data_IF_546720249168
#
_entry.id   IF_546720249168
#
_cell.length_a   1.000
_cell.length_b   1.000
_cell.length_c   1.000
_cell.angle_alpha   90.00
_cell.angle_beta   90.00
_cell.angle_gamma   90.00
#
_symmetry.space_group_name_H-M   'P 1'
#
loop_
_entity.id
_entity.type
_entity.pdbx_description
1 polymer ?
#
# COMPACT_ATOMS: atom_id res chain seq x y z
N UNK A 1 4.70 26.72 13.44
CA UNK A 1 4.22 26.16 13.42
C UNK A 1 4.36 25.50 13.71
N UNK A 2 4.12 25.35 13.40
CA UNK A 2 3.86 23.92 13.28
C UNK A 2 3.86 23.48 13.36
N UNK A 3 4.00 23.69 13.52
CA UNK A 3 4.02 22.57 13.45
C UNK A 3 4.26 21.35 13.76
N UNK A 4 4.18 21.58 14.14
CA UNK A 4 4.20 20.91 14.67
C UNK A 4 2.82 19.48 14.71
N UNK A 5 2.16 19.83 14.55
CA UNK A 5 1.34 18.36 13.46
C UNK A 5 2.30 17.95 12.34
N UNK A 6 2.84 18.58 11.79
CA UNK A 6 4.09 17.86 10.54
C UNK A 6 4.64 16.75 11.07
N UNK A 7 4.95 16.33 12.05
CA UNK A 7 5.62 14.80 12.44
C UNK A 7 4.39 14.04 12.55
N UNK A 8 3.32 14.46 12.50
CA UNK A 8 2.30 13.30 12.95
C UNK A 8 1.30 13.59 11.54
N UNK A 9 1.83 13.99 10.57
CA UNK A 9 1.41 13.95 9.41
C UNK A 9 1.06 12.28 8.89
N UNK A 10 0.10 12.10 8.46
CA UNK A 10 -0.24 10.69 7.98
C UNK A 10 -1.15 10.75 6.79
N UNK A 11 -0.87 10.04 5.19
CA UNK A 11 -0.97 9.90 4.42
C UNK A 11 -1.83 8.79 4.35
N UNK A 12 -2.79 8.93 3.05
CA UNK A 12 -3.86 7.57 3.31
C UNK A 12 -3.94 7.20 1.82
N UNK A 13 -3.76 5.76 1.53
CA UNK A 13 -3.29 5.31 -0.09
C UNK A 13 -4.55 4.15 -0.40
N UNK A 14 -5.16 4.76 -1.47
CA UNK A 14 -6.25 3.68 -1.66
C UNK A 14 -5.95 3.08 -2.58
N UNK A 15 -5.61 1.96 -2.42
CA UNK A 15 -4.80 0.84 -3.36
C UNK A 15 -5.89 -0.71 -3.60
N UNK A 16 -5.90 -1.21 -4.92
CA UNK A 16 -6.25 -2.35 -5.22
C UNK A 16 -5.46 -3.13 -5.91
N UNK A 17 -5.41 -4.56 -4.95
CA UNK A 17 -4.60 -5.51 -5.13
C UNK A 17 -4.86 -6.53 -6.20
N UNK A 18 -3.82 -7.14 -7.12
CA UNK A 18 -4.60 -7.65 -8.35
C UNK A 18 -3.24 -8.63 -8.45
N UNK A 19 -4.16 -9.71 -7.86
CA UNK A 19 -2.60 -11.31 -7.72
C UNK A 19 -3.00 -12.09 -8.77
N UNK A 20 -1.67 -12.65 -8.99
CA UNK A 20 -1.80 -13.37 -9.87
C UNK A 20 -0.99 -13.00 -11.18
N UNK A 21 -0.56 -12.22 -10.68
CA UNK A 21 0.21 -11.15 -11.85
C UNK A 21 1.44 -11.59 -12.65
N UNK A 22 1.65 -10.95 -13.69
CA UNK A 22 2.72 -12.11 -14.51
C UNK A 22 4.27 -11.22 -13.68
N UNK A 23 3.71 -10.05 -12.93
CA UNK A 23 4.99 -9.64 -12.67
C UNK A 23 4.77 -8.41 -11.42
N UNK A 24 5.51 -8.14 -10.73
CA UNK A 24 5.33 -7.35 -9.64
C UNK A 24 5.00 -5.75 -10.45
N UNK A 25 4.56 -5.30 -10.09
CA UNK A 25 4.19 -3.84 -10.67
C UNK A 25 3.14 -3.03 -9.99
N UNK A 26 3.16 -1.35 -9.83
CA UNK A 26 2.55 -0.67 -9.51
C UNK A 26 2.37 0.24 -10.43
N UNK A 27 0.61 0.38 -10.78
CA UNK A 27 0.29 1.78 -11.48
C UNK A 27 -1.05 2.65 -11.41
N UNK A 28 -1.42 3.66 -11.29
CA UNK A 28 -1.90 4.17 -10.56
C UNK A 28 -3.45 4.52 -11.40
N UNK A 29 -4.45 4.69 -11.42
CA UNK A 29 -5.72 4.57 -12.25
C UNK A 29 -6.15 5.86 -12.31
N UNK A 30 -7.10 6.37 -13.00
CA UNK A 30 -7.68 7.53 -13.50
C UNK A 30 -8.18 8.07 -12.35
N UNK A 31 -8.98 7.44 -10.93
CA UNK A 31 -8.98 7.82 -10.00
C UNK A 31 -8.28 8.00 -9.12
N UNK A 32 -6.62 8.07 -8.86
CA UNK A 32 -5.80 7.91 -7.91
C UNK A 32 -5.65 6.49 -7.35
N UNK A 33 -6.43 5.47 -7.73
CA UNK A 33 -6.34 4.11 -6.86
C UNK A 33 -5.02 3.68 -7.44
N UNK A 34 -4.38 3.27 -6.57
CA UNK A 34 -2.68 2.80 -7.01
C UNK A 34 -3.17 0.90 -7.19
N UNK A 35 -2.99 0.70 -8.17
CA UNK A 35 -2.82 -1.01 -8.46
C UNK A 35 -1.95 -1.49 -8.41
N UNK A 36 -1.52 -2.50 -7.32
CA UNK A 36 -0.83 -3.13 -6.90
C UNK A 36 -0.84 -4.67 -7.54
N UNK A 37 0.29 -4.67 -8.44
CA UNK A 37 -0.05 -6.35 -9.16
C UNK A 37 1.22 -7.22 -8.35
N UNK A 38 0.50 -8.39 -8.11
CA UNK A 38 1.64 -9.44 -7.51
C UNK A 38 1.78 -10.35 -7.98
N UNK A 39 2.94 -10.89 -7.86
CA UNK A 39 2.65 -12.39 -8.18
C UNK A 39 2.42 -13.20 -7.80
N UNK A 40 1.84 -13.06 -6.17
CA UNK A 40 1.65 -14.01 -5.16
C UNK A 40 0.50 -14.60 -5.21
N UNK A 41 -0.30 -15.52 -4.64
CA UNK A 41 -1.56 -15.78 -4.62
C UNK A 41 -2.32 -14.95 -3.33
N UNK A 42 -3.58 -14.66 -3.69
CA UNK A 42 -4.19 -13.62 -2.67
C UNK A 42 -4.58 -14.26 -1.04
N UNK A 43 -3.63 -15.27 -0.76
CA UNK A 43 -3.54 -16.01 0.52
C UNK A 43 -2.98 -15.17 1.38
N UNK A 44 -4.12 -15.16 2.61
CA UNK A 44 -3.94 -14.15 3.96
C UNK A 44 -2.50 -13.74 3.80
N UNK A 45 -1.98 -13.42 4.93
CA UNK A 45 -0.65 -12.94 5.22
C UNK A 45 0.77 -12.56 3.86
N UNK A 46 0.44 -13.46 2.32
CA UNK A 46 1.60 -13.42 1.34
C UNK A 46 1.35 -12.15 1.32
N UNK A 47 -0.08 -11.80 0.54
CA UNK A 47 -0.47 -10.92 -0.12
C UNK A 47 -0.11 -9.85 0.56
N UNK A 48 -0.47 -9.61 1.74
CA UNK A 48 -0.78 -8.08 2.63
C UNK A 48 1.25 -7.85 2.87
N UNK A 49 1.81 -8.81 2.87
CA UNK A 49 3.37 -8.94 2.97
C UNK A 49 4.01 -8.28 1.83
N UNK A 50 3.16 -8.65 0.68
CA UNK A 50 4.19 -8.54 -1.03
C UNK A 50 3.43 -6.98 -0.83
N UNK A 51 2.45 -6.95 -0.59
CA UNK A 51 1.59 -5.29 -0.82
C UNK A 51 2.57 -4.23 -0.29
N UNK A 52 3.03 -4.30 1.30
CA UNK A 52 3.97 -3.49 2.13
C UNK A 52 5.17 -3.50 1.53
N UNK A 53 5.24 -4.66 1.08
CA UNK A 53 6.70 -5.00 0.46
C UNK A 53 7.12 -3.89 -0.64
N UNK A 54 6.28 -3.67 -1.74
CA UNK A 54 6.26 -3.26 -2.76
C UNK A 54 5.95 -1.57 -2.59
N UNK A 55 4.78 -1.37 -1.78
CA UNK A 55 4.89 -0.33 -0.99
C UNK A 55 6.11 1.02 -0.66
N UNK A 56 6.42 0.23 0.47
CA UNK A 56 7.51 0.41 0.83
C UNK A 56 8.87 1.36 -0.08
N UNK A 57 8.73 0.34 -1.10
CA UNK A 57 9.98 0.79 -1.79
C UNK A 57 9.64 1.74 -2.86
N UNK A 58 8.46 1.76 -3.37
CA UNK A 58 7.69 2.61 -4.04
C UNK A 58 7.77 4.17 -3.39
N UNK A 59 7.53 4.03 -2.53
CA UNK A 59 7.61 5.34 -1.68
C UNK A 59 9.03 5.71 -0.27
N UNK A 60 9.70 4.85 -0.70
CA UNK A 60 10.91 4.59 -0.49
C UNK A 60 11.05 4.77 1.16
N UNK A 61 10.08 4.07 1.74
CA UNK A 61 10.05 3.98 3.43
C UNK A 61 10.11 2.76 3.93
N UNK A 62 10.27 2.43 5.43
CA UNK A 62 10.77 1.33 5.90
C UNK A 62 9.31 0.84 5.91
N UNK A 63 9.45 -0.73 5.68
CA UNK A 63 7.99 -1.31 5.58
C UNK A 63 7.18 -1.14 7.16
N UNK A 64 7.91 -1.13 8.52
CA UNK A 64 7.16 -0.95 9.81
C UNK A 64 6.59 0.73 9.53
N UNK A 65 6.83 1.64 8.59
CA UNK A 65 5.83 2.51 8.52
C UNK A 65 4.53 2.73 7.46
N UNK A 66 4.61 1.45 7.03
CA UNK A 66 3.43 1.15 6.46
C UNK A 66 1.97 0.50 7.12
N UNK A 67 0.60 1.09 7.28
CA UNK A 67 0.35 0.54 8.14
C UNK A 67 -1.12 0.65 7.03
N UNK A 68 -1.70 -1.08 7.14
CA UNK A 68 -3.21 -1.10 5.92
C UNK A 68 -3.88 -0.77 7.62
N UNK A 69 -5.20 -0.02 6.93
CA UNK A 69 -5.58 0.28 8.11
C UNK A 69 -7.22 -0.01 7.67
N UNK A 70 -7.10 -0.79 6.58
CA UNK A 70 -8.90 -1.28 5.71
C UNK A 70 -8.16 -2.10 5.13
N UNK A 71 -9.26 -2.77 4.74
CA UNK A 71 -9.74 -3.83 3.66
C UNK A 71 -8.52 -5.07 3.83
N UNK A 72 -7.88 -5.72 5.29
CA UNK A 72 -6.82 -6.47 5.47
C UNK A 72 -7.06 -7.84 4.54
N UNK A 73 -8.13 -8.83 4.55
CA UNK A 73 -8.79 -9.22 4.09
C UNK A 73 -9.43 -9.38 2.08
N UNK A 74 -9.29 -8.20 1.92
CA UNK A 74 -9.68 -7.73 0.88
C UNK A 74 -8.92 -7.20 -0.42
N UNK A 75 -9.42 -7.03 -1.54
CA UNK A 75 -8.67 -6.78 -2.20
C UNK A 75 -8.10 -5.00 -2.40
N UNK A 76 -9.18 -4.52 -2.16
CA UNK A 76 -9.69 -3.15 -2.22
C UNK A 76 -8.85 -3.13 -0.21
N UNK A 77 -8.22 -2.08 -0.35
CA UNK A 77 -7.32 -1.76 0.96
C UNK A 77 -7.21 0.00 0.84
N UNK A 78 -6.82 0.18 2.09
CA UNK A 78 -6.57 1.76 2.30
C UNK A 78 -5.16 1.69 3.39
N UNK A 79 -4.28 1.92 3.13
CA UNK A 79 -2.95 1.91 3.72
C UNK A 79 -2.28 3.84 4.09
N UNK A 80 -1.61 3.85 5.23
CA UNK A 80 -1.76 4.72 6.00
C UNK A 80 0.07 5.46 5.77
N UNK A 81 0.42 5.59 5.68
CA UNK A 81 1.69 5.86 5.15
C UNK A 81 1.95 7.47 6.08
N UNK A 82 3.59 7.61 6.57
CA UNK A 82 3.76 9.27 6.89
C UNK A 82 4.09 10.13 5.65
N UNK A 83 3.72 11.22 6.05
CA UNK A 83 3.87 12.25 4.79
C UNK A 83 5.55 13.01 4.88
#
# INVERSE_FOLDING_TARGET
MHRFDEGNAMRKINLRVIPRARQNKIDIDDSGVYRVHITAAPVDGAANAAVIKMMAEYFKIPKSQIKIIRGETSRDKIIEIPE
#
